data_IF_818431319991
#
_entry.id   IF_818431319991
#
_cell.length_a   1.000
_cell.length_b   1.000
_cell.length_c   1.000
_cell.angle_alpha   90.00
_cell.angle_beta   90.00
_cell.angle_gamma   90.00
#
_symmetry.space_group_name_H-M   'P 1'
#
loop_
_entity.id
_entity.type
_entity.pdbx_description
1 polymer ?
#
# COMPACT_ATOMS: atom_id res chain seq x y z
N UNK A 1 -93.80 17.11 2.10
CA UNK A 1 -93.16 17.20 2.94
C UNK A 1 -93.50 16.04 3.73
N UNK A 2 -92.55 15.17 4.24
CA UNK A 2 -92.25 13.91 5.42
C UNK A 2 -90.58 13.83 5.03
N UNK A 3 -90.15 14.15 6.30
CA UNK A 3 -88.71 13.21 6.64
C UNK A 3 -88.46 11.77 7.27
N UNK A 4 -87.61 11.24 7.00
CA UNK A 4 -86.70 10.02 7.93
C UNK A 4 -85.48 9.58 6.95
N UNK A 5 -84.67 10.00 7.05
CA UNK A 5 -83.73 9.50 8.18
C UNK A 5 -83.45 8.05 8.83
N UNK A 6 -82.12 7.66 8.16
CA UNK A 6 -82.16 6.11 8.26
C UNK A 6 -80.53 5.62 7.88
N UNK A 7 -79.92 5.94 9.20
CA UNK A 7 -78.48 5.04 8.87
C UNK A 7 -77.76 5.22 7.88
N UNK A 8 -76.50 5.93 8.58
CA UNK A 8 -74.93 5.81 7.84
C UNK A 8 -74.46 4.94 8.59
N UNK A 9 -74.27 3.34 8.38
CA UNK A 9 -73.63 2.03 8.71
C UNK A 9 -71.54 2.73 8.90
N UNK A 10 -71.23 3.27 9.13
CA UNK A 10 -69.78 3.50 9.89
C UNK A 10 -69.31 2.34 9.83
N UNK A 11 -68.52 1.33 8.89
CA UNK A 11 -67.85 0.42 9.50
C UNK A 11 -66.36 1.15 10.41
N UNK A 12 -66.39 1.18 11.46
CA UNK A 12 -64.88 1.17 12.07
C UNK A 12 -64.16 -0.17 11.50
N UNK A 13 -62.85 0.00 10.88
CA UNK A 13 -62.26 -1.04 10.33
C UNK A 13 -61.46 -0.44 11.24
N UNK A 14 -60.65 -1.01 12.60
CA UNK A 14 -59.56 -1.13 13.66
C UNK A 14 -58.47 -1.79 12.91
N UNK A 15 -57.63 -0.90 12.36
CA UNK A 15 -56.89 -1.14 12.40
C UNK A 15 -55.68 -1.84 13.41
N UNK A 16 -56.15 -2.88 14.11
CA UNK A 16 -54.92 -3.71 14.68
C UNK A 16 -53.44 -3.76 14.10
N UNK A 17 -53.33 -2.89 13.19
CA UNK A 17 -51.28 -3.46 13.32
C UNK A 17 -51.13 -3.29 14.40
N UNK A 18 -51.16 -4.57 15.29
CA UNK A 18 -49.90 -5.11 16.28
C UNK A 18 -48.79 -4.56 15.69
N UNK A 19 -48.24 -3.94 16.68
CA UNK A 19 -46.46 -4.04 16.58
C UNK A 19 -45.67 -5.52 16.78
N UNK A 20 -45.78 -5.97 15.67
CA UNK A 20 -45.18 -7.41 15.61
C UNK A 20 -43.64 -6.84 15.69
N UNK A 21 -42.97 -6.60 16.46
CA UNK A 21 -42.01 -6.77 17.33
C UNK A 21 -41.41 -7.37 16.26
N UNK A 22 -40.23 -6.80 15.04
CA UNK A 22 -39.57 -7.33 13.72
C UNK A 22 -38.94 -8.58 14.61
N UNK A 23 -39.10 -10.14 14.34
CA UNK A 23 -38.30 -10.90 14.73
C UNK A 23 -36.70 -10.82 14.45
N UNK A 24 -35.78 -10.85 15.32
CA UNK A 24 -34.31 -10.69 15.78
C UNK A 24 -34.10 -11.31 14.60
N UNK A 25 -33.07 -10.35 13.47
CA UNK A 25 -32.70 -11.16 12.41
C UNK A 25 -31.58 -12.61 12.36
N UNK A 26 -31.46 -13.39 11.71
CA UNK A 26 -30.55 -14.19 11.75
C UNK A 26 -29.55 -14.20 11.13
N UNK A 27 -28.24 -15.56 11.53
CA UNK A 27 -27.35 -14.88 10.86
C UNK A 27 -27.24 -15.36 9.37
N UNK A 28 -28.47 -15.94 9.09
CA UNK A 28 -28.62 -16.94 7.55
C UNK A 28 -29.83 -15.38 6.65
N UNK A 29 -30.39 -14.86 7.05
CA UNK A 29 -30.83 -13.66 6.80
C UNK A 29 -29.89 -12.57 6.28
N UNK A 30 -28.88 -12.58 7.57
CA UNK A 30 -27.82 -11.96 6.76
C UNK A 30 -26.85 -12.20 5.62
N UNK A 31 -26.70 -13.32 5.39
CA UNK A 31 -26.10 -13.96 4.69
C UNK A 31 -26.63 -14.01 3.37
N UNK A 32 -27.98 -14.17 3.36
CA UNK A 32 -28.63 -13.72 1.79
C UNK A 32 -29.17 -12.66 1.43
N UNK A 33 -29.06 -11.32 2.56
CA UNK A 33 -29.80 -10.42 1.95
C UNK A 33 -28.66 -9.97 0.71
N UNK A 34 -29.88 -9.32 0.14
CA UNK A 34 -29.15 -9.11 -1.37
C UNK A 34 -28.30 -7.49 -1.40
N UNK A 35 -27.31 -8.03 -2.08
CA UNK A 35 -26.00 -6.89 -1.78
C UNK A 35 -26.34 -5.42 -2.64
N UNK A 36 -25.67 -4.40 -2.17
CA UNK A 36 -25.99 -3.32 -2.80
C UNK A 36 -24.45 -2.59 -3.07
N UNK A 37 -24.83 -2.10 -3.98
CA UNK A 37 -23.53 -0.33 -4.29
C UNK A 37 -23.54 0.65 -3.35
N UNK A 38 -22.71 1.13 -3.02
CA UNK A 38 -22.68 2.04 -2.21
C UNK A 38 -21.77 3.24 -2.79
N UNK A 39 -21.71 4.27 -3.16
CA UNK A 39 -20.99 5.21 -4.01
C UNK A 39 -20.55 6.17 -2.49
N UNK A 40 -18.99 5.78 -2.02
CA UNK A 40 -18.29 6.93 -1.18
C UNK A 40 -17.84 8.01 -1.52
N UNK A 41 -17.24 8.60 -1.12
CA UNK A 41 -16.47 10.22 -1.23
C UNK A 41 -15.23 10.43 -2.00
N UNK A 42 -15.31 11.11 -2.95
CA UNK A 42 -14.04 10.58 -3.48
C UNK A 42 -12.64 10.99 -2.73
N UNK A 43 -11.82 10.06 -2.48
CA UNK A 43 -10.65 10.31 -2.15
C UNK A 43 -9.38 11.11 -2.32
N UNK A 44 -8.98 12.11 -2.39
CA UNK A 44 -8.48 13.55 -3.11
C UNK A 44 -7.05 14.11 -2.05
N UNK A 45 -7.24 13.53 -1.01
CA UNK A 45 -6.49 14.15 0.10
C UNK A 45 -4.83 14.14 -0.05
N UNK A 46 -4.69 13.31 -1.06
CA UNK A 46 -2.82 13.47 -1.94
C UNK A 46 -2.71 13.47 -3.08
N UNK A 47 -3.73 14.14 -3.54
CA UNK A 47 -3.72 14.38 -5.13
C UNK A 47 -2.48 15.18 -5.57
N UNK A 48 -2.01 14.36 -7.01
CA UNK A 48 -0.75 15.67 -7.63
C UNK A 48 -0.94 17.10 -7.45
N UNK A 49 -0.52 18.17 -6.91
CA UNK A 49 -0.93 19.80 -6.47
C UNK A 49 -0.45 19.95 -7.55
N UNK A 50 0.21 19.81 -8.57
CA UNK A 50 0.54 20.13 -9.76
C UNK A 50 -0.27 19.62 -11.17
N UNK A 51 -1.62 19.32 -10.81
CA UNK A 51 -2.56 18.62 -11.56
C UNK A 51 -3.91 19.52 -11.10
N UNK A 52 -4.29 20.09 -12.76
CA UNK A 52 -5.47 21.31 -12.16
C UNK A 52 -6.90 20.38 -11.88
N UNK A 53 -7.09 21.23 -10.40
CA UNK A 53 -8.58 20.56 -10.01
C UNK A 53 -9.52 20.49 -10.75
N UNK A 54 -9.61 21.89 -12.24
CA UNK A 54 -10.66 21.52 -13.10
C UNK A 54 -10.54 20.21 -14.17
N UNK A 55 -9.58 19.95 -14.21
CA UNK A 55 -9.90 18.28 -14.71
C UNK A 55 -9.89 17.42 -14.03
N UNK A 56 -10.23 16.79 -12.94
CA UNK A 56 -10.75 16.18 -12.04
C UNK A 56 -11.52 15.60 -12.47
N UNK A 57 -12.33 16.07 -12.87
CA UNK A 57 -13.97 15.74 -13.42
C UNK A 57 -13.56 14.28 -14.49
N UNK A 58 -12.58 14.68 -15.17
CA UNK A 58 -12.10 14.14 -16.68
C UNK A 58 -11.52 12.54 -16.01
N UNK A 59 -10.93 12.92 -15.23
CA UNK A 59 -10.12 11.21 -14.28
C UNK A 59 -11.33 10.55 -13.89
N UNK A 60 -12.51 11.34 -13.08
CA UNK A 60 -13.05 10.69 -12.09
C UNK A 60 -13.90 9.71 -12.90
N UNK A 61 -14.70 10.35 -14.42
CA UNK A 61 -15.51 9.86 -15.52
C UNK A 61 -14.51 8.45 -15.93
N UNK A 62 -13.58 8.56 -15.53
CA UNK A 62 -12.60 7.21 -15.91
C UNK A 62 -12.82 5.98 -14.78
N UNK A 63 -12.99 6.30 -13.71
CA UNK A 63 -12.89 5.74 -12.40
C UNK A 63 -14.59 5.38 -12.30
N UNK A 64 -15.18 5.96 -13.03
CA UNK A 64 -16.74 5.75 -12.92
C UNK A 64 -17.00 4.85 -14.01
N UNK A 65 -16.38 4.66 -15.20
CA UNK A 65 -16.30 3.62 -15.99
C UNK A 65 -15.74 2.22 -15.64
N UNK A 66 -15.08 2.30 -14.84
CA UNK A 66 -14.21 0.97 -13.91
C UNK A 66 -15.41 0.74 -13.09
N UNK A 67 -15.92 1.11 -11.95
CA UNK A 67 -17.17 0.99 -11.64
C UNK A 67 -18.12 0.54 -12.01
N UNK A 68 -18.81 0.89 -12.89
CA UNK A 68 -19.92 0.21 -13.84
C UNK A 68 -19.28 -1.22 -14.53
N UNK A 69 -18.04 -1.25 -14.98
CA UNK A 69 -17.63 -2.77 -15.67
C UNK A 69 -17.48 -3.72 -13.85
N UNK A 70 -16.66 -3.31 -12.77
CA UNK A 70 -17.71 -4.18 -11.76
C UNK A 70 -18.71 -4.41 -11.25
N UNK A 71 -19.71 -3.47 -11.58
CA UNK A 71 -21.02 -3.08 -11.60
C UNK A 71 -21.73 -4.60 -12.25
N UNK A 72 -21.27 -4.23 -13.63
CA UNK A 72 -21.58 -4.89 -14.14
C UNK A 72 -21.07 -6.88 -14.26
N UNK A 73 -19.82 -7.07 -13.58
CA UNK A 73 -19.03 -8.39 -13.13
C UNK A 73 -19.90 -8.73 -12.23
N UNK A 74 -20.63 -7.93 -10.99
CA UNK A 74 -21.44 -8.42 -9.82
C UNK A 74 -22.01 -7.00 -9.42
N UNK A 75 -23.34 -7.31 -10.39
CA UNK A 75 -24.44 -6.40 -9.85
C UNK A 75 -25.23 -6.81 -8.20
N UNK A 76 -25.26 -8.00 -7.90
CA UNK A 76 -25.54 -7.84 -6.35
C UNK A 76 -24.67 -8.96 -5.88
N UNK A 77 -24.05 -7.93 -4.89
CA UNK A 77 -23.30 -8.53 -4.28
C UNK A 77 -23.69 -9.63 -2.90
N UNK A 78 -24.45 -11.08 -3.26
CA UNK A 78 -25.45 -11.21 -2.05
C UNK A 78 -24.66 -11.05 -0.90
N UNK A 79 -25.26 -10.78 -0.03
CA UNK A 79 -24.87 -10.83 1.37
C UNK A 79 -23.67 -10.24 1.99
N UNK A 80 -23.33 -9.24 0.82
CA UNK A 80 -22.23 -8.11 0.92
C UNK A 80 -22.95 -6.77 0.43
N UNK A 81 -21.84 -5.63 1.32
CA UNK A 81 -22.06 -4.41 0.53
C UNK A 81 -20.97 -3.94 -0.60
N UNK A 82 -21.13 -3.49 -0.86
CA UNK A 82 -19.94 -3.21 -1.93
C UNK A 82 -19.76 -1.82 -2.02
N UNK A 83 -18.89 -0.71 -0.97
CA UNK A 83 -18.33 0.47 -1.58
C UNK A 83 -17.66 0.89 -2.34
N UNK A 84 -17.49 1.72 -2.83
CA UNK A 84 -16.60 2.53 -4.27
C UNK A 84 -16.48 3.39 -4.23
N UNK A 85 -15.21 3.58 -3.80
CA UNK A 85 -14.32 4.86 -4.09
C UNK A 85 -13.23 5.52 -5.30
N UNK A 86 -13.52 6.54 -5.63
CA UNK A 86 -12.78 6.85 -6.72
C UNK A 86 -11.80 7.61 -5.59
N UNK A 87 -10.35 8.14 -6.18
CA UNK A 87 -9.30 8.01 -5.43
C UNK A 87 -8.53 8.98 -6.86
N UNK A 88 -7.73 10.05 -6.42
CA UNK A 88 -6.50 11.06 -6.89
C UNK A 88 -5.83 11.16 -6.13
N UNK A 89 -4.91 10.28 -6.15
CA UNK A 89 -3.67 10.14 -5.04
C UNK A 89 -2.17 9.79 -5.40
N UNK A 90 -1.18 10.29 -5.03
CA UNK A 90 0.35 10.19 -5.21
C UNK A 90 0.57 11.30 -6.14
N UNK A 91 1.74 11.60 -6.49
CA UNK A 91 2.55 12.24 -7.74
C UNK A 91 2.75 11.67 -8.35
N UNK A 92 2.57 12.21 -9.99
CA UNK A 92 3.06 11.58 -11.34
C UNK A 92 4.67 11.11 -11.04
N UNK A 93 5.28 9.89 -11.49
CA UNK A 93 6.39 9.45 -11.36
C UNK A 93 7.42 10.11 -12.24
N UNK A 94 6.93 10.46 -13.40
CA UNK A 94 7.82 11.86 -13.93
C UNK A 94 7.22 13.31 -13.75
N UNK A 95 7.75 14.26 -13.30
CA UNK A 95 7.51 15.63 -13.82
C UNK A 95 7.13 15.48 -15.05
N UNK A 96 5.23 16.36 -14.62
CA UNK A 96 4.27 16.68 -15.38
C UNK A 96 4.28 15.67 -16.44
N UNK A 97 3.98 14.27 -15.24
CA UNK A 97 3.67 13.00 -16.45
C UNK A 97 2.18 12.60 -16.44
N UNK A 98 1.82 11.45 -16.59
CA UNK A 98 0.55 10.72 -16.33
C UNK A 98 0.19 11.21 -15.04
N UNK A 99 -0.86 11.51 -14.50
CA UNK A 99 -2.01 11.65 -13.29
C UNK A 99 -1.76 10.19 -12.36
N UNK A 100 -1.81 9.89 -11.53
CA UNK A 100 -2.01 8.49 -10.72
C UNK A 100 -3.90 8.72 -10.36
N UNK A 101 -4.38 8.23 -10.47
CA UNK A 101 -5.67 7.95 -10.21
C UNK A 101 -6.42 6.49 -10.18
N UNK A 102 -7.53 6.04 -9.32
CA UNK A 102 -8.09 4.90 -9.36
C UNK A 102 -9.41 4.85 -9.11
N UNK A 103 -10.07 3.58 -8.85
CA UNK A 103 -10.86 2.91 -8.00
C UNK A 103 -10.59 2.03 -6.85
N UNK A 104 -10.80 2.22 -5.64
CA UNK A 104 -10.86 1.22 -4.69
C UNK A 104 -12.50 0.42 -4.14
N UNK A 105 -12.68 -0.56 -4.34
CA UNK A 105 -14.07 -1.47 -3.88
C UNK A 105 -13.61 -1.81 -2.72
N UNK A 106 -14.64 -2.10 -1.54
CA UNK A 106 -14.32 -2.45 -0.47
C UNK A 106 -16.11 -3.26 -0.11
N UNK A 107 -15.64 -4.68 0.08
CA UNK A 107 -16.86 -5.33 0.29
C UNK A 107 -17.19 -5.89 1.84
N UNK A 108 -18.29 -5.93 2.74
CA UNK A 108 -18.31 -5.52 3.65
C UNK A 108 -19.22 -6.48 3.46
N UNK A 109 -19.12 -7.66 5.18
CA UNK A 109 -20.25 -8.57 5.05
C UNK A 109 -21.46 -8.17 5.66
N UNK A 110 -22.61 -8.50 5.75
CA UNK A 110 -23.73 -8.38 6.38
C UNK A 110 -23.73 -9.00 7.37
N UNK A 111 -23.82 -8.65 8.84
CA UNK A 111 -24.04 -9.45 9.67
C UNK A 111 -25.26 -9.08 10.37
N UNK A 112 -25.63 -10.08 11.43
CA UNK A 112 -26.76 -9.88 12.39
C UNK A 112 -26.10 -9.35 13.87
N UNK A 113 -26.93 -7.88 14.17
CA UNK A 113 -26.23 -7.37 15.50
C UNK A 113 -26.52 -8.14 16.39
N UNK A 114 -26.02 -8.79 17.56
CA UNK A 114 -26.85 -9.23 18.46
C UNK A 114 -27.83 -8.68 19.72
N UNK A 115 -28.46 -9.53 19.35
CA UNK A 115 -29.78 -8.94 20.48
C UNK A 115 -29.53 -8.61 22.32
N UNK A 116 -28.20 -7.94 22.29
CA UNK A 116 -27.85 -7.56 23.39
C UNK A 116 -27.84 -6.02 24.05
N UNK A 117 -28.08 -6.07 24.77
CA UNK A 117 -27.94 -3.94 25.51
C UNK A 117 -27.14 -3.53 25.12
N UNK A 118 -25.83 -4.02 24.68
CA UNK A 118 -24.65 -3.25 24.23
C UNK A 118 -24.84 -2.32 22.69
N UNK A 119 -25.49 -2.92 22.31
CA UNK A 119 -26.70 -2.41 21.06
C UNK A 119 -27.79 -1.65 20.64
N UNK A 120 -28.25 -0.35 21.86
CA UNK A 120 -29.17 0.07 21.82
C UNK A 120 -29.39 0.37 20.66
N UNK A 121 -30.96 0.27 20.05
CA UNK A 121 -31.48 1.18 19.12
C UNK A 121 -30.63 0.58 17.47
N UNK A 122 -29.90 -0.86 17.70
CA UNK A 122 -29.76 -1.37 16.00
C UNK A 122 -29.57 -3.32 16.56
N UNK A 123 -30.18 -3.22 17.66
CA UNK A 123 -30.14 -4.83 18.41
C UNK A 123 -30.78 -5.69 17.07
N UNK A 124 -30.89 -6.62 16.92
CA UNK A 124 -31.50 -7.76 15.72
C UNK A 124 -31.76 -7.48 14.43
N UNK A 125 -30.61 -6.17 13.97
CA UNK A 125 -31.00 -5.25 12.47
C UNK A 125 -29.54 -6.29 12.11
N UNK A 126 -29.78 -6.50 10.33
CA UNK A 126 -28.91 -6.36 9.52
C UNK A 126 -28.10 -5.06 9.67
N UNK A 127 -26.48 -5.41 9.46
CA UNK A 127 -25.73 -4.39 9.26
C UNK A 127 -24.72 -4.90 8.36
N UNK A 128 -23.64 -3.83 7.57
CA UNK A 128 -22.50 -4.18 6.94
C UNK A 128 -21.70 -4.51 7.85
N UNK A 129 -20.31 -5.05 8.17
CA UNK A 129 -19.37 -5.08 9.16
C UNK A 129 -18.39 -3.30 8.65
N UNK A 130 -17.72 -3.35 9.77
CA UNK A 130 -17.00 -1.83 9.50
C UNK A 130 -15.65 -1.93 8.70
N UNK A 131 -15.26 -3.13 8.83
CA UNK A 131 -13.37 -3.55 8.12
C UNK A 131 -14.13 -4.28 7.51
N UNK A 132 -13.18 -4.84 6.11
CA UNK A 132 -12.88 -5.86 5.08
C UNK A 132 -11.33 -6.06 4.80
N UNK A 133 -11.95 -7.29 4.82
CA UNK A 133 -10.65 -8.08 4.25
C UNK A 133 -10.49 -8.06 2.37
N UNK A 134 -11.26 -8.12 2.19
CA UNK A 134 -11.94 -8.11 1.01
C UNK A 134 -11.68 -7.29 0.29
N UNK A 135 -11.11 -6.87 -1.26
CA UNK A 135 -10.92 -5.70 -1.70
C UNK A 135 -10.23 -5.84 -2.95
N UNK A 136 -11.06 -4.30 -3.81
CA UNK A 136 -10.88 -4.97 -4.68
C UNK A 136 -10.04 -3.37 -5.87
N UNK A 137 -8.94 -3.18 -6.23
CA UNK A 137 -8.56 -2.40 -6.14
C UNK A 137 -7.38 -2.02 -7.73
N UNK A 138 -8.24 -1.04 -8.69
CA UNK A 138 -8.02 -0.26 -9.74
C UNK A 138 -7.30 0.91 -10.05
N UNK A 139 -5.54 0.80 -10.24
CA UNK A 139 -4.59 1.39 -9.97
C UNK A 139 -4.51 2.24 -11.39
N UNK A 140 -4.60 3.65 -11.88
CA UNK A 140 -4.11 3.81 -12.91
C UNK A 140 -3.00 5.22 -12.68
N UNK A 141 -1.90 4.83 -13.62
CA UNK A 141 -0.91 5.62 -13.66
C UNK A 141 -0.04 5.73 -12.68
N UNK A 142 -0.04 4.09 -11.59
CA UNK A 142 0.74 4.03 -10.23
C UNK A 142 0.90 2.67 -10.42
N UNK A 143 1.34 1.97 -9.40
CA UNK A 143 1.87 0.45 -9.04
C UNK A 143 0.96 0.41 -7.83
N UNK A 144 0.65 1.35 -7.16
CA UNK A 144 -0.27 1.02 -6.23
C UNK A 144 0.27 0.12 -5.45
N UNK A 145 -0.49 -0.86 -4.42
CA UNK A 145 0.13 -1.67 -3.39
C UNK A 145 1.74 -2.66 -4.39
N UNK A 146 1.64 -2.91 -5.44
CA UNK A 146 3.07 -3.42 -5.42
C UNK A 146 3.85 -2.31 -5.92
N UNK A 147 3.63 -1.21 -5.54
CA UNK A 147 5.19 -0.08 -4.99
C UNK A 147 5.83 -0.37 -3.70
N UNK A 148 4.45 -0.94 -2.75
CA UNK A 148 5.15 -0.94 -1.37
C UNK A 148 6.30 -1.81 -0.82
N UNK A 149 6.51 -2.61 -1.86
CA UNK A 149 7.94 -3.71 -1.42
C UNK A 149 9.12 -2.63 -1.48
N UNK A 150 9.37 -1.47 -1.19
CA UNK A 150 10.49 -0.51 -1.07
C UNK A 150 11.15 -1.11 -0.02
N UNK A 151 12.08 -1.14 -0.45
CA UNK A 151 13.51 -0.99 0.82
C UNK A 151 13.31 -0.19 1.19
N UNK A 152 14.81 -0.31 2.34
CA UNK A 152 15.24 0.72 3.59
C UNK A 152 14.63 2.56 2.31
N UNK A 153 13.87 3.28 2.82
CA UNK A 153 13.63 4.97 2.60
C UNK A 153 14.84 5.57 2.28
N UNK A 154 16.36 5.36 2.42
CA UNK A 154 17.37 6.22 2.12
C UNK A 154 18.05 4.96 0.57
N UNK A 155 18.08 4.15 0.18
CA UNK A 155 18.57 2.70 -0.10
C UNK A 155 18.14 2.98 -1.28
N UNK A 156 18.77 3.59 -1.92
CA UNK A 156 17.81 3.99 -3.64
C UNK A 156 19.46 3.72 -3.85
N UNK A 157 19.58 3.71 -5.85
CA UNK A 157 20.76 3.32 -6.80
C UNK A 157 21.29 5.08 -6.79
N UNK A 158 22.97 4.45 -7.01
CA UNK A 158 23.40 6.05 -6.90
C UNK A 158 23.28 7.34 -7.90
N UNK A 159 22.08 6.69 -8.96
CA UNK A 159 21.60 7.91 -9.72
C UNK A 159 20.13 8.46 -8.63
N UNK A 160 19.66 7.82 -7.85
CA UNK A 160 18.79 8.11 -6.75
C UNK A 160 17.61 7.62 -7.50
N UNK A 161 17.23 6.74 -7.94
CA UNK A 161 16.44 5.67 -8.57
C UNK A 161 15.88 5.11 -7.30
N UNK A 162 14.26 4.71 -6.40
CA UNK A 162 14.31 3.99 -5.74
C UNK A 162 14.63 2.35 -6.31
N UNK A 163 15.06 1.47 -5.48
CA UNK A 163 15.19 0.33 -5.69
C UNK A 163 13.68 -0.74 -4.79
N UNK A 164 13.08 -1.70 -6.14
CA UNK A 164 11.79 -1.83 -5.92
C UNK A 164 12.13 -3.94 -5.62
N UNK A 165 11.75 -4.20 -5.02
CA UNK A 165 11.35 -5.56 -5.35
C UNK A 165 10.13 -6.40 -6.49
N UNK A 166 10.63 -6.96 -7.23
CA UNK A 166 9.64 -7.77 -8.29
C UNK A 166 8.72 -8.17 -8.12
N UNK A 167 7.09 -8.06 -7.44
CA UNK A 167 6.52 -9.50 -6.75
C UNK A 167 6.45 -10.56 -7.97
N UNK A 168 6.64 -11.75 -7.53
CA UNK A 168 6.56 -12.86 -7.54
C UNK A 168 5.37 -13.22 -8.49
N UNK A 169 6.57 -13.50 -10.08
CA UNK A 169 4.97 -14.51 -10.96
C UNK A 169 4.85 -15.63 -10.47
N UNK A 170 3.29 -16.27 -10.74
CA UNK A 170 3.25 -17.58 -10.79
C UNK A 170 2.52 -17.85 -11.78
N UNK A 171 1.63 -17.65 -12.24
CA UNK A 171 1.03 -17.81 -13.49
C UNK A 171 0.68 -16.40 -14.66
N UNK A 172 0.16 -17.54 -15.57
CA UNK A 172 -0.30 -16.27 -16.54
C UNK A 172 -2.24 -16.65 -16.12
N UNK A 173 -2.95 -15.55 -16.36
CA UNK A 173 -4.79 -15.19 -16.13
C UNK A 173 -4.88 -14.62 -17.51
N UNK A 174 -5.44 -14.92 -17.96
CA UNK A 174 -6.63 -14.37 -19.05
C UNK A 174 -5.54 -13.30 -20.08
N UNK A 175 -4.08 -13.94 -20.13
CA UNK A 175 -3.04 -13.62 -20.88
C UNK A 175 -2.35 -11.98 -20.35
N UNK A 176 -2.26 -12.17 -18.89
CA UNK A 176 -1.64 -11.43 -18.26
C UNK A 176 -0.58 -12.12 -17.49
N UNK A 177 0.51 -11.60 -17.48
CA UNK A 177 1.12 -12.00 -16.42
C UNK A 177 0.92 -11.92 -14.63
N UNK A 178 0.40 -13.08 -14.01
CA UNK A 178 -0.37 -12.86 -12.44
C UNK A 178 0.93 -12.99 -11.84
N UNK A 179 0.75 -12.29 -11.02
CA UNK A 179 1.86 -11.20 -9.82
C UNK A 179 0.69 -11.95 -7.63
N UNK A 180 1.90 -12.42 -7.27
CA UNK A 180 1.36 -12.23 -5.53
C UNK A 180 2.40 -11.84 -5.05
N UNK A 181 1.56 -10.46 -4.55
CA UNK A 181 2.36 -9.45 -4.08
C UNK A 181 2.48 -10.10 -2.49
N UNK A 182 3.15 -9.57 -1.74
CA UNK A 182 3.35 -10.15 -0.14
C UNK A 182 2.85 -9.28 0.49
N UNK A 183 2.04 -7.88 0.06
CA UNK A 183 1.80 -6.52 0.67
C UNK A 183 0.43 -7.37 1.46
N UNK A 184 -0.32 -7.03 2.94
CA UNK A 184 -1.61 -7.27 3.31
C UNK A 184 -1.54 -9.03 3.46
N UNK A 185 -1.37 -10.05 2.92
CA UNK A 185 -1.34 -11.77 2.70
C UNK A 185 -0.88 -11.84 1.53
N UNK A 186 0.51 -12.71 1.10
CA UNK A 186 0.68 -12.94 0.20
C UNK A 186 -0.03 -14.15 -0.41
N UNK A 187 -0.89 -15.00 0.20
CA UNK A 187 -1.88 -16.15 0.03
C UNK A 187 -2.90 -15.38 -0.19
N UNK A 188 -3.66 -14.08 -0.19
CA UNK A 188 -4.98 -14.46 -0.43
C UNK A 188 -5.05 -12.25 -1.68
N UNK A 189 -4.15 -12.33 -2.39
CA UNK A 189 -3.70 -11.24 -2.77
C UNK A 189 -3.08 -11.41 -4.00
N UNK A 190 -3.67 -11.13 -5.35
CA UNK A 190 -3.54 -11.30 -6.79
C UNK A 190 -3.78 -9.72 -7.15
N UNK A 191 -2.64 -9.43 -8.24
CA UNK A 191 -2.51 -8.53 -9.63
C UNK A 191 -1.93 -8.87 -10.77
N UNK A 192 -2.29 -8.36 -11.48
CA UNK A 192 -2.33 -7.90 -12.89
C UNK A 192 -1.86 -6.36 -13.30
N UNK A 193 -0.48 -6.64 -14.29
CA UNK A 193 -0.35 -5.30 -15.00
C UNK A 193 -0.87 -4.84 -16.31
N UNK A 194 -1.13 -4.37 -16.78
CA UNK A 194 -1.52 -4.04 -17.63
C UNK A 194 -0.73 -2.73 -18.45
N UNK A 195 0.17 -2.77 -19.39
CA UNK A 195 0.75 -1.70 -20.16
C UNK A 195 0.45 -1.58 -21.70
N UNK A 196 0.73 -0.01 -22.93
CA UNK A 196 0.15 -0.86 -23.96
C UNK A 196 0.76 -1.04 -25.24
N UNK A 197 2.04 -1.60 -24.35
CA UNK A 197 2.99 -2.42 -25.43
C UNK A 197 3.34 -3.74 -24.40
N UNK A 198 2.73 -4.54 -23.35
CA UNK A 198 2.73 -5.46 -22.48
C UNK A 198 3.84 -5.72 -21.56
N UNK A 199 4.99 -4.24 -21.94
CA UNK A 199 5.98 -4.30 -21.36
C UNK A 199 5.92 -4.50 -19.74
N UNK A 200 6.67 -4.57 -19.49
CA UNK A 200 7.22 -4.55 -17.66
C UNK A 200 7.19 -3.02 -16.91
N UNK A 201 6.70 -2.88 -15.99
CA UNK A 201 7.08 -1.14 -15.41
C UNK A 201 8.52 -1.32 -14.77
N UNK A 202 8.71 -2.61 -14.61
CA UNK A 202 10.22 -3.43 -14.03
C UNK A 202 11.10 -3.10 -14.61
N UNK A 203 12.41 -2.16 -14.44
CA UNK A 203 13.31 -2.29 -15.32
C UNK A 203 14.28 -3.10 -14.51
N UNK A 204 14.93 -4.16 -14.38
CA UNK A 204 15.65 -4.96 -13.85
C UNK A 204 17.43 -3.93 -13.22
N UNK A 205 17.40 -4.37 -12.15
CA UNK A 205 18.29 -3.93 -11.40
C UNK A 205 19.79 -4.47 -11.48
N UNK A 206 20.77 -4.46 -12.39
CA UNK A 206 21.90 -5.12 -11.91
C UNK A 206 23.06 -5.43 -10.84
N UNK A 207 23.34 -6.54 -10.90
CA UNK A 207 24.07 -6.92 -9.67
C UNK A 207 24.62 -5.68 -9.39
N UNK A 208 25.69 -4.96 -10.02
CA UNK A 208 26.74 -4.29 -9.84
C UNK A 208 25.68 -2.63 -9.60
N UNK A 209 24.80 -1.93 -10.32
CA UNK A 209 23.95 -1.34 -9.77
C UNK A 209 23.24 -1.51 -8.40
N UNK A 210 23.44 -2.85 -8.03
CA UNK A 210 22.86 -2.89 -6.58
C UNK A 210 23.53 -2.56 -5.74
N UNK A 211 25.06 -3.53 -5.60
CA UNK A 211 26.57 -3.04 -5.15
C UNK A 211 26.53 -1.99 -4.98
N UNK A 212 26.78 -0.94 -5.93
CA UNK A 212 27.30 0.36 -6.18
C UNK A 212 26.50 1.26 -5.07
N UNK A 213 24.89 0.92 -4.87
CA UNK A 213 24.02 1.39 -4.19
C UNK A 213 24.11 1.10 -2.82
N UNK A 214 24.93 0.06 -2.12
CA UNK A 214 25.22 -0.55 -0.93
C UNK A 214 25.98 0.14 -0.18
N UNK A 215 27.09 0.39 -1.17
CA UNK A 215 28.41 1.40 -1.29
C UNK A 215 28.11 2.61 -0.83
N UNK A 216 26.75 3.39 -1.84
CA UNK A 216 26.69 4.74 -1.34
C UNK A 216 25.61 4.47 0.11
N UNK A 217 25.15 3.41 0.19
CA UNK A 217 24.19 2.78 1.57
C UNK A 217 25.55 3.52 2.84
N UNK A 218 26.62 2.73 2.44
CA UNK A 218 27.50 2.38 3.84
C UNK A 218 28.38 3.89 3.65
N UNK A 219 28.44 4.84 2.81
CA UNK A 219 29.01 5.77 2.88
C UNK A 219 28.13 7.08 4.08
N UNK A 220 26.72 7.00 3.40
CA UNK A 220 25.88 7.29 4.11
C UNK A 220 25.70 7.23 5.66
N UNK A 221 25.82 6.10 5.92
CA UNK A 221 25.82 5.55 7.42
C UNK A 221 27.08 6.07 8.39
N UNK A 222 28.29 6.40 7.62
CA UNK A 222 29.31 6.50 8.33
C UNK A 222 29.19 8.45 8.37
N UNK A 223 28.97 8.40 7.21
CA UNK A 223 29.10 10.19 7.32
C UNK A 223 27.95 10.60 8.77
N UNK A 224 26.76 9.98 8.92
CA UNK A 224 25.51 9.67 9.52
C UNK A 224 26.27 9.53 11.62
N UNK A 225 27.06 8.80 11.87
CA UNK A 225 27.94 8.70 12.99
C UNK A 225 29.25 9.71 12.97
N UNK A 226 29.26 10.00 12.26
CA UNK A 226 30.35 11.30 12.14
C UNK A 226 29.93 12.12 12.73
N UNK A 227 28.44 12.52 11.88
CA UNK A 227 27.32 13.94 12.72
C UNK A 227 26.79 13.70 14.36
N UNK A 228 27.21 12.01 14.33
CA UNK A 228 26.15 11.86 15.69
C UNK A 228 28.09 11.96 16.74
N UNK A 229 28.80 11.57 16.48
CA UNK A 229 30.14 11.82 17.38
C UNK A 229 30.48 13.07 17.47
N UNK A 230 29.98 14.20 16.64
CA UNK A 230 30.10 15.59 16.52
C UNK A 230 29.34 15.98 17.83
N UNK A 231 28.17 15.72 17.54
CA UNK A 231 26.77 16.19 18.60
C UNK A 231 27.07 15.69 20.22
N UNK A 232 27.55 14.53 19.79
CA UNK A 232 27.92 14.08 21.40
C UNK A 232 29.18 14.72 21.90
N UNK A 233 30.27 15.00 21.51
CA UNK A 233 31.46 16.43 21.74
C UNK A 233 30.62 17.52 21.81
N UNK A 234 29.81 18.10 21.41
CA UNK A 234 29.05 18.89 21.81
C UNK A 234 28.36 19.20 22.85
N UNK A 235 27.66 18.11 23.04
CA UNK A 235 26.96 17.64 24.55
C UNK A 235 27.90 17.87 25.62
N UNK A 236 29.22 17.13 25.47
CA UNK A 236 30.06 17.21 26.29
C UNK A 236 30.36 18.41 27.14
N UNK A 237 30.73 19.29 25.74
CA UNK A 237 31.11 20.31 26.01
C UNK A 237 30.70 21.41 26.38
N UNK A 238 29.27 21.37 25.95
CA UNK A 238 28.32 22.15 26.87
C UNK A 238 27.84 21.94 28.33
N UNK A 239 27.99 20.43 28.45
CA UNK A 239 27.98 19.97 29.66
C UNK A 239 28.99 20.42 30.57
N UNK A 240 29.84 20.34 30.63
CA UNK A 240 31.40 20.83 30.87
C UNK A 240 30.79 22.20 31.49
N UNK A 241 30.69 23.32 30.75
CA UNK A 241 30.93 24.71 30.95
C UNK A 241 29.28 25.21 31.41
N UNK A 242 27.96 24.17 31.96
CA UNK A 242 27.06 24.08 32.13
C UNK A 242 27.86 23.34 33.73
N UNK A 243 28.15 23.08 34.25
CA UNK A 243 28.91 22.13 35.51
C UNK A 243 29.49 23.25 35.99
N UNK A 244 30.70 24.22 35.30
CA UNK A 244 31.68 24.99 35.70
C UNK A 244 30.76 26.26 35.90
N UNK A 245 29.76 26.60 35.17
CA UNK A 245 28.81 27.78 35.94
C UNK A 245 28.02 28.03 37.00
N UNK A 246 27.52 26.62 37.48
CA UNK A 246 26.68 26.57 38.77
C UNK A 246 27.51 26.82 40.05
N UNK A 247 26.97 26.93 41.04
CA UNK A 247 27.13 27.37 42.48
C UNK A 247 27.24 26.26 43.34
N UNK A 248 27.96 25.08 42.81
CA UNK A 248 28.90 24.09 43.41
C UNK A 248 30.13 24.02 44.30
N UNK A 249 30.43 23.14 45.16
CA UNK A 249 31.70 22.90 45.49
C UNK A 249 32.73 22.57 44.45
N UNK A 250 33.44 23.00 44.96
CA UNK A 250 34.72 22.48 43.18
C UNK A 250 34.69 21.11 43.09
N UNK A 251 34.36 20.17 43.91
CA UNK A 251 34.58 18.92 43.93
C UNK A 251 33.42 18.00 43.17
N UNK A 252 32.61 19.01 43.75
CA UNK A 252 31.44 18.66 42.84
C UNK A 252 30.73 19.05 41.30
N UNK A 253 32.22 20.65 40.88
CA UNK A 253 32.16 20.81 39.58
C UNK A 253 32.73 19.66 39.20
N UNK A 254 33.87 19.24 40.06
CA UNK A 254 34.93 18.51 39.14
C UNK A 254 34.61 16.99 38.60
N UNK A 255 33.49 16.37 39.61
CA UNK A 255 32.82 14.90 39.59
C UNK A 255 32.18 15.04 38.42
N UNK A 256 31.03 16.17 38.15
CA UNK A 256 30.04 16.31 37.09
C UNK A 256 30.86 16.42 35.84
N UNK A 257 32.48 17.29 35.73
CA UNK A 257 32.97 17.27 34.36
C UNK A 257 33.70 16.10 33.90
N UNK A 258 34.01 15.19 34.89
CA UNK A 258 34.60 13.82 34.93
C UNK A 258 33.12 12.82 34.27
N UNK A 259 31.97 13.21 34.84
CA UNK A 259 30.71 12.09 34.72
C UNK A 259 30.79 12.57 33.05
N UNK A 260 30.32 13.93 32.22
CA UNK A 260 30.61 14.05 30.92
C UNK A 260 31.80 13.89 30.39
N UNK A 261 32.85 13.85 30.59
CA UNK A 261 33.91 13.11 29.76
C UNK A 261 33.55 11.67 29.32
N UNK A 262 33.55 10.64 30.71
CA UNK A 262 33.19 9.45 30.95
C UNK A 262 32.29 9.06 29.50
N UNK A 263 31.07 9.95 29.96
CA UNK A 263 30.22 9.22 28.57
C UNK A 263 30.01 9.59 27.37
N UNK A 264 30.87 10.81 26.97
CA UNK A 264 31.15 11.11 25.43
C UNK A 264 32.00 10.16 25.30
N UNK A 265 33.61 9.32 26.48
CA UNK A 265 34.37 8.47 25.93
C UNK A 265 33.81 6.95 25.37
N UNK A 266 32.14 6.76 26.52
CA UNK A 266 31.65 5.58 26.48
C UNK A 266 30.82 5.53 25.07
N UNK A 267 30.40 6.47 24.57
CA UNK A 267 29.53 7.20 23.69
C UNK A 267 30.77 6.75 22.72
N UNK A 268 31.53 7.84 21.81
CA UNK A 268 32.51 7.42 21.35
C UNK A 268 33.24 6.25 20.70
N UNK A 269 33.17 5.66 21.77
CA UNK A 269 33.91 4.02 22.15
C UNK A 269 33.05 3.36 20.92
N UNK A 270 31.74 3.15 21.43
CA UNK A 270 30.53 2.50 20.45
C UNK A 270 30.78 3.06 19.60
N UNK A 271 30.56 4.09 19.02
CA UNK A 271 30.42 4.82 17.54
C UNK A 271 31.52 4.47 16.92
N UNK A 272 32.39 4.55 16.90
CA UNK A 272 33.81 4.10 16.56
C UNK A 272 33.90 2.36 16.03
N UNK A 273 33.63 1.50 16.78
CA UNK A 273 33.04 0.65 16.43
C UNK A 273 31.98 0.26 15.54
N UNK A 274 31.06 0.81 15.84
CA UNK A 274 29.60 0.78 14.78
C UNK A 274 30.15 1.42 13.29
N UNK A 275 31.12 2.47 13.17
CA UNK A 275 32.10 2.71 11.80
C UNK A 275 32.82 1.89 11.50
N UNK A 276 33.89 1.14 12.55
CA UNK A 276 34.51 0.08 11.62
C UNK A 276 33.30 -1.19 11.47
N UNK A 277 32.81 -1.47 11.76
CA UNK A 277 31.51 -2.03 11.42
C UNK A 277 30.95 -2.10 9.90
N UNK A 278 30.43 -0.66 9.93
CA UNK A 278 30.36 -0.04 8.51
C UNK A 278 30.78 -0.29 7.18
N UNK A 279 32.67 0.26 7.59
CA UNK A 279 33.62 0.10 6.89
C UNK A 279 34.02 -1.15 6.52
N UNK A 280 33.89 -2.19 7.26
CA UNK A 280 34.40 -3.56 7.38
C UNK A 280 33.33 -4.60 6.34
N UNK A 281 31.53 -3.78 6.05
CA UNK A 281 30.83 -4.73 5.34
C UNK A 281 31.20 -3.53 4.05
N UNK A 282 31.55 -2.30 3.81
CA UNK A 282 31.57 -1.62 2.82
C UNK A 282 32.93 -2.53 2.00
N UNK A 283 34.08 -2.93 2.89
CA UNK A 283 34.96 -3.73 1.97
C UNK A 283 34.35 -4.84 1.37
N UNK A 284 33.87 -5.74 2.31
CA UNK A 284 33.22 -6.74 1.48
C UNK A 284 32.91 -6.33 0.58
N UNK A 285 31.67 -5.66 0.51
CA UNK A 285 30.63 -5.69 -0.53
C UNK A 285 31.55 -5.28 -2.14
N UNK A 286 32.56 -3.95 -1.61
CA UNK A 286 33.71 -3.62 -2.70
C UNK A 286 33.94 -4.73 -3.26
N UNK A 287 34.58 -5.54 -2.54
CA UNK A 287 35.66 -6.86 -2.73
C UNK A 287 35.06 -7.73 -3.37
N UNK A 288 33.94 -7.83 -3.01
CA UNK A 288 32.69 -8.77 -4.03
C UNK A 288 32.30 -8.36 -5.67
N UNK A 289 32.61 -6.96 -5.64
CA UNK A 289 31.84 -6.38 -6.94
C UNK A 289 33.73 -6.21 -7.48
N UNK A 290 34.48 -6.02 -7.11
CA UNK A 290 36.32 -6.10 -7.96
C UNK A 290 36.45 -8.42 -8.17
N UNK A 291 35.64 -8.81 -7.58
CA UNK A 291 36.33 -10.41 -7.74
C UNK A 291 35.02 -10.99 -8.94
N UNK A 292 33.37 -10.03 -9.17
CA UNK A 292 32.80 -10.69 -9.99
C UNK A 292 33.04 -10.34 -11.71
N UNK A 293 32.66 -11.40 -12.35
CA UNK A 293 33.28 -11.55 -13.93
C UNK A 293 32.21 -10.38 -14.40
N UNK A 294 32.48 -9.45 -15.59
CA UNK A 294 31.82 -8.45 -16.32
C UNK A 294 30.38 -8.85 -16.61
N UNK A 295 30.16 -10.32 -17.58
CA UNK A 295 28.88 -10.78 -17.81
C UNK A 295 28.27 -10.63 -16.41
N UNK A 296 29.19 -11.06 -15.19
CA UNK A 296 28.09 -11.60 -14.36
C UNK A 296 27.95 -10.29 -13.72
N UNK A 297 27.56 -9.55 -13.56
CA UNK A 297 27.82 -7.94 -12.90
C UNK A 297 26.34 -7.32 -13.86
N UNK A 298 26.29 -7.60 -14.94
CA UNK A 298 24.85 -7.57 -15.75
C UNK A 298 23.91 -8.01 -15.27
N UNK A 299 23.96 -9.00 -15.24
CA UNK A 299 23.00 -10.09 -14.72
C UNK A 299 21.76 -9.56 -13.51
N UNK A 300 20.70 -9.58 -13.52
CA UNK A 300 19.63 -9.10 -12.34
C UNK A 300 20.31 -9.40 -10.86
N UNK A 301 19.98 -8.37 -10.18
CA UNK A 301 19.95 -8.82 -8.46
C UNK A 301 19.19 -9.36 -8.11
N UNK A 302 19.45 -10.55 -7.55
CA UNK A 302 18.18 -11.24 -7.20
C UNK A 302 18.60 -11.79 -5.83
N UNK A 303 18.06 -11.24 -4.30
CA UNK A 303 18.70 -11.08 -3.17
C UNK A 303 17.74 -11.79 -2.48
N UNK A 304 18.18 -12.64 -1.68
CA UNK A 304 17.04 -13.09 0.16
C UNK A 304 16.42 -12.03 0.85
N UNK A 305 17.36 -11.45 1.36
CA UNK A 305 16.88 -10.06 2.38
C UNK A 305 17.34 -8.73 1.87
N UNK A 306 16.78 -8.31 1.01
CA UNK A 306 17.54 -6.83 0.26
C UNK A 306 17.52 -5.78 1.48
N UNK A 307 17.22 -6.05 2.76
CA UNK A 307 17.10 -4.84 3.59
C UNK A 307 18.14 -5.25 4.66
N UNK A 308 19.42 -6.80 4.74
CA UNK A 308 19.77 -7.19 5.50
C UNK A 308 20.94 -6.40 5.75
N UNK A 309 21.51 -6.23 6.77
CA UNK A 309 23.00 -5.42 7.32
C UNK A 309 23.52 -6.09 7.84
N UNK A 310 24.61 -6.78 8.30
CA UNK A 310 25.34 -6.90 6.85
C UNK A 310 24.41 -7.84 5.64
N UNK A 311 24.55 -7.49 4.84
CA UNK A 311 24.19 -8.67 3.08
C UNK A 311 24.35 -10.55 3.83
N UNK A 312 23.35 -10.97 3.49
CA UNK A 312 23.64 -12.22 3.67
C UNK A 312 24.64 -13.30 2.59
N UNK A 313 25.24 -14.10 3.17
CA UNK A 313 25.88 -15.46 2.26
C UNK A 313 24.71 -16.41 1.88
N UNK A 314 24.73 -16.70 0.36
CA UNK A 314 25.23 -15.95 -0.81
C UNK A 314 24.40 -14.62 -0.63
N UNK A 315 25.51 -13.67 -1.22
CA UNK A 315 24.35 -12.35 -1.78
C UNK A 315 24.07 -12.20 -2.73
N UNK A 316 23.67 -12.87 -3.73
CA UNK A 316 23.05 -13.09 -4.77
C UNK A 316 22.38 -14.48 -4.80
N UNK A 317 20.68 -14.73 -5.10
CA UNK A 317 20.29 -15.68 -4.84
C UNK A 317 19.64 -16.29 -6.28
N UNK A 318 19.10 -17.45 -6.32
CA UNK A 318 17.86 -17.57 -7.26
C UNK A 318 16.33 -17.50 -6.63
N UNK A 319 15.32 -17.50 -7.88
CA UNK A 319 13.92 -17.25 -6.73
C UNK A 319 13.78 -18.26 -6.51
N UNK A 320 14.00 -19.61 -7.24
CA UNK A 320 13.75 -21.22 -6.09
C UNK A 320 14.54 -20.87 -5.28
N UNK A 321 15.63 -20.49 -4.93
CA UNK A 321 16.23 -20.37 -3.41
C UNK A 321 15.86 -19.15 -2.29
N UNK A 322 14.36 -18.92 -2.58
CA UNK A 322 13.82 -17.23 -1.55
C UNK A 322 14.60 -16.23 -2.27
N UNK A 323 15.20 -16.13 -3.32
CA UNK A 323 15.45 -14.36 -3.56
C UNK A 323 14.64 -13.82 -4.20
N UNK A 324 14.69 -12.54 -4.02
CA UNK A 324 13.92 -11.42 -4.64
C UNK A 324 14.25 -10.74 -5.43
N UNK A 325 13.85 -10.78 -6.82
CA UNK A 325 14.44 -9.75 -8.29
C UNK A 325 14.12 -8.30 -7.97
N UNK A 326 15.30 -7.88 -8.02
CA UNK A 326 15.35 -6.45 -7.80
C UNK A 326 14.99 -5.27 -8.92
N UNK A 327 14.31 -4.28 -8.71
CA UNK A 327 14.04 -3.52 -9.95
C UNK A 327 13.96 -2.02 -10.09
N UNK A 328 14.32 -1.25 -10.65
CA UNK A 328 14.08 0.57 -10.82
C UNK A 328 12.34 0.33 -11.73
N UNK A 329 11.67 1.36 -11.07
CA UNK A 329 10.87 1.97 -12.15
C UNK A 329 11.06 2.08 -13.37
N UNK A 330 10.72 1.65 -14.66
CA UNK A 330 10.99 2.28 -15.94
C UNK A 330 10.09 3.39 -16.26
N UNK A 331 10.68 5.02 -15.93
CA UNK A 331 10.22 5.93 -16.17
C UNK A 331 9.66 5.98 -17.61
N UNK A 332 10.12 5.42 -18.27
CA UNK A 332 9.91 5.84 -20.27
C UNK A 332 8.36 5.91 -20.63
N UNK A 333 8.01 4.40 -19.54
CA UNK A 333 6.10 4.57 -19.23
C UNK A 333 5.61 5.73 -19.22
N UNK A 334 6.51 6.65 -18.71
CA UNK A 334 5.54 7.75 -17.79
C UNK A 334 5.26 9.04 -18.50
N UNK A 335 6.65 8.72 -19.84
CA UNK A 335 6.99 10.33 -20.10
C UNK A 335 5.80 10.81 -20.47
N UNK A 336 5.99 12.15 -21.24
CA UNK A 336 5.18 13.54 -20.92
C UNK A 336 4.83 13.48 -22.76
N UNK A 337 4.83 13.08 -23.31
CA UNK A 337 4.47 13.03 -24.60
C UNK A 337 2.49 13.06 -25.03
N UNK A 338 1.99 13.11 -24.11
CA UNK A 338 0.58 12.93 -24.11
C UNK A 338 -0.34 13.25 -23.05
N UNK A 339 -1.25 14.08 -23.01
CA UNK A 339 -2.01 14.95 -21.92
C UNK A 339 -1.87 13.96 -20.79
N UNK A 340 -1.85 14.73 -19.48
CA UNK A 340 -1.53 14.08 -17.95
C UNK A 340 -2.42 13.40 -17.34
N UNK A 341 -4.07 13.76 -18.18
CA UNK A 341 -5.31 12.00 -17.94
C UNK A 341 -4.82 11.05 -18.40
N UNK A 342 -4.34 10.94 -19.90
CA UNK A 342 -3.98 10.03 -20.55
C UNK A 342 -3.42 8.59 -19.09
N UNK A 343 -4.05 7.40 -19.45
CA UNK A 343 -4.09 5.86 -18.79
C UNK A 343 -2.48 5.35 -19.52
N UNK A 344 -1.30 4.99 -18.57
CA UNK A 344 -0.31 4.68 -19.40
C UNK A 344 0.14 3.19 -18.54
N UNK A 345 -0.70 2.89 -17.72
CA UNK A 345 -0.81 1.91 -17.00
C UNK A 345 -2.05 1.70 -16.18
N UNK A 346 -2.53 0.39 -16.09
CA UNK A 346 -3.20 0.32 -14.61
C UNK A 346 -2.76 -1.25 -14.30
N UNK A 347 -3.09 -1.15 -13.03
CA UNK A 347 -2.92 -2.61 -11.99
C UNK A 347 -4.20 -2.14 -10.99
N UNK A 348 -4.51 -3.60 -11.45
CA UNK A 348 -5.54 -4.09 -11.14
C UNK A 348 -5.40 -5.51 -9.80
N UNK A 349 -5.26 -4.92 -8.50
CA UNK A 349 -4.83 -5.61 -7.76
C UNK A 349 -6.08 -6.02 -6.81
N UNK A 350 -6.52 -7.52 -6.18
CA UNK A 350 -7.70 -8.14 -5.47
C UNK A 350 -6.95 -8.71 -4.24
N UNK A 351 -7.79 -8.53 -3.25
CA UNK A 351 -7.66 -8.97 -1.72
C UNK A 351 -8.94 -9.80 -1.59
N UNK A 352 -8.26 -10.80 -0.59
CA UNK A 352 -9.75 -11.59 -0.03
C UNK A 352 -9.35 -12.42 1.04
N UNK A 353 -10.41 -12.24 2.31
CA UNK A 353 -10.72 -13.40 3.10
C UNK A 353 -11.16 -14.83 2.91
N UNK A 354 -10.56 -15.91 3.14
CA UNK A 354 -10.65 -17.45 2.53
C UNK A 354 -11.69 -17.84 3.79
N UNK A 355 -12.58 -17.41 5.03
CA UNK A 355 -13.32 -18.12 5.56
C UNK A 355 -14.87 -17.88 5.35
N UNK A 356 -15.01 -16.68 4.28
CA UNK A 356 -15.87 -15.75 4.01
C UNK A 356 -16.60 -16.03 2.71
N UNK A 357 -17.68 -17.62 2.68
CA UNK A 357 -18.37 -17.91 1.82
C UNK A 357 -18.54 -16.53 0.57
N UNK A 358 -19.11 -15.63 0.68
CA UNK A 358 -19.70 -14.82 -0.02
C UNK A 358 -18.62 -14.34 -0.59
N UNK A 359 -17.51 -13.42 -0.17
CA UNK A 359 -16.19 -12.96 -0.11
C UNK A 359 -15.23 -13.81 -1.55
N UNK A 360 -15.55 -15.07 -0.78
CA UNK A 360 -14.83 -16.07 -2.13
C UNK A 360 -15.65 -16.07 -3.47
N UNK A 361 -17.09 -15.93 -3.52
CA UNK A 361 -17.83 -16.52 -4.71
C UNK A 361 -18.17 -14.71 -5.17
N UNK A 362 -17.48 -13.88 -4.56
CA UNK A 362 -17.84 -12.61 -4.84
C UNK A 362 -16.50 -12.43 -5.93
N UNK A 363 -15.22 -12.89 -5.46
CA UNK A 363 -13.81 -12.81 -5.96
C UNK A 363 -13.85 -14.13 -7.17
N UNK A 364 -14.41 -14.81 -7.44
CA UNK A 364 -14.93 -15.78 -8.45
C UNK A 364 -15.46 -14.96 -9.49
N UNK A 365 -16.51 -14.31 -9.17
CA UNK A 365 -17.21 -13.83 -10.27
C UNK A 365 -16.89 -12.46 -10.59
N UNK A 366 -15.69 -11.86 -10.23
CA UNK A 366 -14.95 -10.83 -10.44
C UNK A 366 -14.08 -11.41 -11.81
N UNK A 367 -12.96 -12.66 -11.10
CA UNK A 367 -11.97 -12.94 -12.37
C UNK A 367 -13.27 -13.67 -13.29
N UNK A 368 -14.03 -14.19 -13.32
CA UNK A 368 -14.51 -15.01 -14.75
C UNK A 368 -15.63 -13.72 -15.59
N UNK A 369 -16.02 -12.64 -14.58
CA UNK A 369 -17.43 -11.99 -15.35
C UNK A 369 -16.47 -10.44 -16.21
N UNK A 370 -15.47 -10.02 -14.75
CA UNK A 370 -15.18 -8.84 -15.29
C UNK A 370 -14.35 -8.50 -16.48
N UNK A 371 -14.96 -7.56 -17.24
CA UNK A 371 -14.00 -7.09 -18.36
C UNK A 371 -12.98 -6.57 -18.27
N UNK A 372 -11.61 -7.35 -18.51
CA UNK A 372 -10.43 -7.58 -18.11
C UNK A 372 -9.93 -5.95 -19.52
N UNK A 373 -10.97 -6.43 -20.95
CA UNK A 373 -9.78 -5.98 -22.36
C UNK A 373 -10.77 -4.87 -22.06
N UNK A 374 -11.99 -4.62 -21.38
CA UNK A 374 -12.54 -2.86 -21.40
C UNK A 374 -11.20 -1.77 -20.45
N UNK A 375 -10.93 -2.76 -19.64
CA UNK A 375 -10.18 -1.92 -18.66
C UNK A 375 -8.59 -1.76 -19.91
N UNK A 376 -7.93 -2.38 -20.28
CA UNK A 376 -6.56 -2.39 -21.15
C UNK A 376 -7.12 -1.57 -22.16
N UNK A 377 -8.06 -1.64 -22.91
CA UNK A 377 -8.54 -0.77 -24.18
C UNK A 377 -8.41 1.08 -23.55
N UNK A 378 -8.60 1.39 -22.34
CA UNK A 378 -8.76 2.45 -21.50
C UNK A 378 -6.59 2.62 -21.59
N UNK A 379 -6.06 1.79 -21.74
CA UNK A 379 -4.43 1.85 -21.44
C UNK A 379 -3.79 1.96 -22.89
N UNK A 380 -3.24 3.35 -23.09
CA UNK A 380 -2.36 3.50 -24.68
C UNK A 380 -3.40 4.30 -25.90
N UNK A 381 -4.43 4.58 -24.94
CA UNK A 381 -5.20 5.60 -25.95
C UNK A 381 -4.91 7.26 -25.38
#
# INVERSE_FOLDING_TARGET
>A
MMIRCGCVLAFVLSCALGLLAQAPCTPQQALAKPGHWERAADDLAMADGTFPKSQYPALLRKADRVIELLQQANPSPTGLEAKAYRGIRSNSYAANGPVPFGVNVLYLSYYCVPDTPNYPGIRGKIRPEDETQTWIYIFFNSLGWLEQEKLLSNFNTVSGATILVVPRHVAEFQGYTLYLPKVHTAQYTEAIIMTPDGRSPYKPLSREQYLRAREKLYDGQVAEVEKELAHQAEFRDRGIVSAASRQWSAERKAQEKESYIKGYEAAAHGLANRRQQIESNKTKITAALEAMPPDERQLQAVVRDPNALPPRDPLFASEEQGGKPLATLDRSLFTVSSPRDTVRIAVIYWRWKTDDTNKRELIRQFKERFDFKAVQQMVGR
#
